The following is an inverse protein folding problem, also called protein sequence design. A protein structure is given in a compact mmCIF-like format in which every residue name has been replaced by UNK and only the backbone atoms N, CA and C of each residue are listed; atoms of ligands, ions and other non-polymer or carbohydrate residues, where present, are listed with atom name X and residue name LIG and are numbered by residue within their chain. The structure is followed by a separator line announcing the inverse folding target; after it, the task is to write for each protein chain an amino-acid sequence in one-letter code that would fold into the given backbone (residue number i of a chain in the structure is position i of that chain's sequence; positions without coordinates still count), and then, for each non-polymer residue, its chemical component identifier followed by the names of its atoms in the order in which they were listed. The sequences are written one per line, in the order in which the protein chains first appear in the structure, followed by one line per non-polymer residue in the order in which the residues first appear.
data_IF_527054388143
#
_entry.id   IF_527054388143
#
_cell.length_a   1.000
_cell.length_b   1.000
_cell.length_c   1.000
_cell.angle_alpha   90.00
_cell.angle_beta   90.00
_cell.angle_gamma   90.00
#
_symmetry.space_group_name_H-M   'P 1'
#
loop_
_entity.id
_entity.type
_entity.pdbx_description
1 polymer ?
#
# COMPACT_ATOMS: atom_id res chain seq x y z
N UNK A 1 6.59 34.89 1.53
CA UNK A 1 5.10 35.43 2.30
C UNK A 1 4.21 34.00 2.15
N UNK A 2 4.13 33.17 1.36
CA UNK A 2 3.02 32.18 0.82
C UNK A 2 3.10 30.77 2.07
N UNK A 3 4.74 30.56 2.65
CA UNK A 3 4.38 29.32 3.09
C UNK A 3 3.80 29.54 4.54
N UNK A 4 3.11 30.64 4.99
CA UNK A 4 2.37 30.94 6.19
C UNK A 4 0.99 30.06 6.16
N UNK A 5 0.71 29.86 4.93
CA UNK A 5 -0.48 28.94 5.15
C UNK A 5 -0.46 27.54 4.56
N UNK A 6 0.88 27.17 4.03
CA UNK A 6 0.94 25.92 4.01
C UNK A 6 0.98 24.92 5.14
N UNK A 7 0.65 23.85 5.61
CA UNK A 7 0.93 22.77 6.36
C UNK A 7 1.64 21.78 5.88
N UNK A 8 1.69 21.22 4.44
CA UNK A 8 2.30 20.15 4.32
C UNK A 8 2.99 19.95 2.69
N UNK A 9 3.57 19.32 2.52
CA UNK A 9 3.88 19.34 0.98
C UNK A 9 3.71 17.61 0.67
N UNK A 10 3.23 17.33 -0.35
CA UNK A 10 3.05 16.29 -0.65
C UNK A 10 3.83 16.08 -2.22
N UNK A 11 4.97 15.14 -2.24
CA UNK A 11 5.74 15.16 -3.58
C UNK A 11 5.31 14.05 -4.35
N UNK A 12 4.95 14.61 -5.42
CA UNK A 12 4.44 13.67 -6.28
C UNK A 12 5.27 13.23 -7.05
N UNK A 13 6.23 12.90 -7.02
CA UNK A 13 7.35 12.35 -8.14
C UNK A 13 6.99 10.93 -7.75
N UNK A 14 6.96 10.11 -8.94
CA UNK A 14 6.98 9.11 -9.05
C UNK A 14 7.92 7.97 -8.01
N UNK A 15 9.19 8.71 -7.82
CA UNK A 15 10.54 7.94 -7.23
C UNK A 15 11.11 9.36 -6.86
N UNK A 16 10.93 9.49 -5.43
CA UNK A 16 11.52 11.15 -5.10
C UNK A 16 13.46 10.52 -5.21
N UNK A 17 13.42 9.31 -4.41
CA UNK A 17 15.16 8.44 -4.21
C UNK A 17 15.88 7.91 -5.25
N UNK A 18 15.46 8.33 -6.54
CA UNK A 18 15.93 7.70 -7.65
C UNK A 18 17.27 7.74 -7.60
N UNK A 19 18.53 9.23 -7.61
CA UNK A 19 19.82 9.15 -7.14
C UNK A 19 19.60 9.48 -5.11
N UNK A 20 20.85 8.71 -5.15
CA UNK A 20 21.35 8.48 -3.74
C UNK A 20 21.46 10.14 -2.90
N UNK A 21 22.50 10.42 -3.56
CA UNK A 21 23.27 11.45 -3.77
C UNK A 21 22.43 12.81 -4.01
N UNK A 22 21.88 13.17 -5.00
CA UNK A 22 20.77 14.21 -4.46
C UNK A 22 19.95 14.17 -3.39
N UNK A 23 19.57 13.38 -3.39
CA UNK A 23 18.46 12.69 -2.43
C UNK A 23 18.59 13.25 -1.02
N UNK A 24 20.23 11.93 -0.85
CA UNK A 24 20.59 13.20 0.59
C UNK A 24 21.18 14.57 0.82
N UNK A 25 21.16 15.31 -0.34
CA UNK A 25 21.57 16.72 -0.57
C UNK A 25 20.07 17.32 -0.22
N UNK A 26 19.27 16.91 -1.42
CA UNK A 26 18.17 17.97 -1.09
C UNK A 26 17.56 17.88 0.02
N UNK A 27 17.45 16.45 0.75
CA UNK A 27 16.69 16.37 2.09
C UNK A 27 17.52 16.58 3.53
N UNK A 28 19.22 17.20 3.25
CA UNK A 28 19.51 18.00 4.28
C UNK A 28 19.00 19.78 3.98
N UNK A 29 19.02 20.12 2.92
CA UNK A 29 18.70 21.69 2.65
C UNK A 29 16.95 21.80 2.97
N UNK A 30 16.37 20.58 2.74
CA UNK A 30 14.98 20.55 3.26
C UNK A 30 14.89 20.95 4.15
N UNK A 31 15.35 19.91 5.45
CA UNK A 31 16.03 20.02 6.74
C UNK A 31 16.03 21.48 7.17
N UNK A 32 16.95 22.08 6.47
CA UNK A 32 17.69 23.32 6.65
C UNK A 32 16.89 24.48 6.73
N UNK A 33 16.28 24.57 5.48
CA UNK A 33 15.20 25.32 4.38
C UNK A 33 13.91 25.73 5.01
N UNK A 34 13.86 24.45 5.17
CA UNK A 34 11.72 24.28 4.59
C UNK A 34 10.98 24.14 5.94
N UNK A 35 11.31 23.32 6.75
CA UNK A 35 10.68 22.41 8.32
C UNK A 35 9.41 22.07 8.28
N UNK A 36 8.88 22.07 6.65
CA UNK A 36 7.17 21.29 6.52
C UNK A 36 7.14 20.27 6.73
N UNK A 37 6.10 19.17 7.50
CA UNK A 37 5.57 18.03 6.99
C UNK A 37 5.67 17.64 5.54
N UNK A 38 6.30 16.53 5.29
CA UNK A 38 6.03 15.82 3.67
C UNK A 38 5.75 14.58 3.55
N UNK A 39 5.30 14.08 2.65
CA UNK A 39 4.52 12.94 1.81
C UNK A 39 5.50 12.76 0.49
N UNK A 40 5.82 11.48 -0.12
CA UNK A 40 6.53 11.41 -1.17
C UNK A 40 6.43 9.56 -1.29
N UNK A 41 6.71 9.79 -2.51
CA UNK A 41 7.01 8.31 -2.76
C UNK A 41 7.99 7.66 -3.21
N UNK A 42 8.62 6.08 -2.95
CA UNK A 42 9.63 5.89 -2.96
C UNK A 42 10.28 4.93 -3.23
N UNK A 43 11.57 4.09 -3.76
CA UNK A 43 11.58 2.96 -3.71
C UNK A 43 12.66 2.45 -3.14
N UNK A 44 12.75 1.01 -2.65
CA UNK A 44 13.19 0.23 -1.64
C UNK A 44 14.90 -0.09 -2.10
N UNK A 45 15.12 -0.28 -3.45
CA UNK A 45 16.36 -0.80 -3.78
C UNK A 45 17.58 -0.20 -3.60
N UNK A 46 17.32 1.32 -2.93
CA UNK A 46 18.91 1.72 -2.49
C UNK A 46 18.29 2.13 -0.72
N UNK A 47 17.42 1.41 -0.38
CA UNK A 47 17.18 2.39 0.90
C UNK A 47 18.29 1.67 1.89
N UNK A 48 18.84 2.65 3.31
CA UNK A 48 19.38 2.29 3.83
C UNK A 48 18.57 2.57 5.55
N UNK A 49 19.36 2.49 6.41
CA UNK A 49 18.55 3.14 7.35
C UNK A 49 19.33 4.38 7.86
N UNK A 50 20.38 4.83 7.59
CA UNK A 50 20.59 5.99 7.41
C UNK A 50 20.04 7.25 6.57
N UNK A 51 19.00 6.53 5.38
CA UNK A 51 18.42 7.91 4.65
C UNK A 51 17.05 7.33 5.50
N UNK A 52 16.35 6.39 5.61
CA UNK A 52 15.20 6.55 6.69
C UNK A 52 15.25 7.54 7.93
N UNK A 53 16.40 7.33 8.50
CA UNK A 53 16.66 8.45 9.77
C UNK A 53 17.03 10.33 9.38
N UNK A 54 17.29 9.99 8.17
CA UNK A 54 17.53 12.07 7.18
C UNK A 54 16.06 12.00 7.28
N UNK A 55 15.33 11.09 6.66
CA UNK A 55 13.87 11.35 5.87
C UNK A 55 13.30 11.86 7.66
N UNK A 56 13.09 11.08 8.18
CA UNK A 56 12.69 11.52 9.99
C UNK A 56 12.89 13.23 10.54
N UNK A 57 14.26 13.12 10.22
CA UNK A 57 14.90 14.52 10.26
C UNK A 57 14.22 15.37 9.56
N UNK A 58 14.01 15.26 8.21
CA UNK A 58 13.53 15.93 7.41
C UNK A 58 12.20 16.73 7.36
N UNK A 59 11.65 15.80 8.61
CA UNK A 59 10.13 15.26 8.68
C UNK A 59 9.32 14.88 7.73
N UNK A 60 9.62 14.07 7.48
CA UNK A 60 8.79 13.11 6.77
C UNK A 60 7.33 12.42 7.21
N UNK A 61 6.23 12.86 7.09
CA UNK A 61 5.20 12.59 7.95
C UNK A 61 4.40 11.38 7.25
N UNK A 62 4.99 11.06 5.97
CA UNK A 62 4.24 9.58 5.49
C UNK A 62 4.65 9.10 4.07
N UNK A 63 4.99 7.99 4.13
CA UNK A 63 6.02 7.13 2.88
C UNK A 63 5.16 6.24 1.99
N UNK A 64 5.18 6.70 0.88
CA UNK A 64 4.00 5.75 0.03
C UNK A 64 5.20 5.12 -0.79
N UNK A 65 4.96 3.25 -1.32
CA UNK A 65 5.83 2.30 -1.20
C UNK A 65 5.05 1.41 -2.55
N UNK A 66 6.19 1.28 -3.91
CA UNK A 66 5.57 0.63 -4.42
C UNK A 66 6.39 -1.38 -4.36
N UNK A 67 5.00 -1.64 -3.50
CA UNK A 67 5.71 -3.20 -3.35
C UNK A 67 5.29 -4.10 -4.61
N UNK A 68 4.12 -3.90 -5.02
CA UNK A 68 3.27 -4.29 -6.38
C UNK A 68 3.31 -5.87 -6.18
N UNK A 69 4.55 -6.85 -6.01
CA UNK A 69 4.03 -8.18 -6.19
C UNK A 69 4.98 -8.05 -5.01
N UNK A 70 4.70 -9.44 -3.95
CA UNK A 70 5.70 -10.31 -3.47
C UNK A 70 5.80 -11.60 -3.89
N UNK A 71 5.37 -11.35 -5.46
CA UNK A 71 6.41 -12.80 -6.32
C UNK A 71 7.62 -11.99 -6.77
N UNK A 72 8.64 -12.92 -6.11
CA UNK A 72 9.89 -11.97 -6.30
C UNK A 72 10.23 -12.19 -8.19
N UNK A 73 9.96 -13.26 -8.89
CA UNK A 73 9.87 -13.41 -10.36
C UNK A 73 8.99 -12.63 -11.13
N UNK A 74 8.08 -12.38 -10.43
CA UNK A 74 6.91 -11.25 -11.15
C UNK A 74 7.46 -9.68 -10.67
N UNK A 75 8.37 -9.60 -9.84
CA UNK A 75 8.90 -8.11 -9.57
C UNK A 75 10.44 -8.36 -10.66
N UNK A 76 11.13 -9.15 -10.58
CA UNK A 76 12.47 -8.88 -11.29
C UNK A 76 12.44 -9.04 -12.87
N UNK A 77 11.58 -10.14 -13.46
CA UNK A 77 11.05 -10.33 -14.59
C UNK A 77 10.49 -9.53 -15.47
N UNK A 78 9.09 -9.09 -14.60
CA UNK A 78 8.54 -8.45 -15.46
C UNK A 78 7.91 -7.36 -15.52
N UNK A 79 8.88 -6.24 -13.94
CA UNK A 79 8.31 -4.92 -12.95
C UNK A 79 9.97 -4.39 -13.29
N UNK A 80 10.79 -5.21 -13.73
CA UNK A 80 12.17 -4.34 -13.53
C UNK A 80 12.23 -4.04 -12.46
N UNK A 81 11.88 -4.89 -11.35
CA UNK A 81 11.89 -3.87 -9.81
C UNK A 81 13.12 -5.05 -8.92
N UNK A 82 14.36 -4.76 -8.82
CA UNK A 82 15.51 -5.23 -8.19
C UNK A 82 15.05 -5.05 -6.31
N UNK A 83 14.32 -5.58 -5.96
CA UNK A 83 13.85 -5.62 -5.11
C UNK A 83 13.81 -6.85 -3.88
N UNK A 84 14.99 -7.16 -3.26
CA UNK A 84 14.78 -8.45 -2.26
C UNK A 84 13.47 -8.21 -1.87
N UNK A 85 12.88 -9.92 -1.07
CA UNK A 85 11.82 -9.54 0.10
C UNK A 85 13.02 -9.15 0.97
N UNK A 86 13.82 -9.13 1.54
CA UNK A 86 14.91 -8.95 2.63
C UNK A 86 15.04 -7.83 2.72
N UNK A 87 15.43 -7.01 1.56
CA UNK A 87 15.56 -5.52 1.89
C UNK A 87 14.24 -4.72 1.56
N UNK A 88 13.09 -5.06 1.22
CA UNK A 88 11.66 -4.88 1.90
C UNK A 88 11.35 -5.32 3.00
N UNK A 89 11.74 -5.85 3.99
CA UNK A 89 11.60 -6.32 5.06
C UNK A 89 13.02 -5.36 6.28
N UNK A 90 13.60 -5.24 5.68
CA UNK A 90 14.15 -4.27 6.29
C UNK A 90 14.34 -2.72 6.06
N UNK A 91 13.75 -2.37 4.89
CA UNK A 91 13.66 -0.91 4.64
C UNK A 91 12.27 -0.99 5.74
N UNK A 92 10.94 -1.55 5.88
CA UNK A 92 9.73 -1.94 6.65
C UNK A 92 10.40 -1.61 8.18
N UNK A 93 11.08 -2.58 8.51
CA UNK A 93 11.68 -2.74 10.52
C UNK A 93 12.15 -0.72 10.68
N UNK A 94 12.94 -0.26 9.61
CA UNK A 94 13.55 0.72 9.66
C UNK A 94 12.53 2.23 9.84
N UNK A 95 11.69 2.13 9.03
CA UNK A 95 10.22 2.69 9.26
C UNK A 95 9.46 2.45 10.51
N UNK A 96 9.32 1.78 10.73
CA UNK A 96 8.65 1.43 12.37
C UNK A 96 9.87 2.03 13.16
N UNK A 97 10.87 1.40 13.32
CA UNK A 97 11.99 2.03 13.97
C UNK A 97 12.09 3.96 14.26
N UNK A 98 11.42 3.83 13.37
CA UNK A 98 11.67 5.78 13.44
C UNK A 98 9.93 6.38 13.36
N UNK A 99 9.48 5.45 13.38
CA UNK A 99 7.70 6.07 13.76
C UNK A 99 7.06 6.78 12.75
N UNK A 100 7.77 6.32 11.09
CA UNK A 100 7.35 6.74 9.99
C UNK A 100 6.04 6.17 9.16
N UNK A 101 4.83 6.54 9.76
CA UNK A 101 4.06 5.80 8.90
C UNK A 101 3.55 5.20 7.23
N UNK A 102 3.28 4.11 7.21
CA UNK A 102 3.48 3.72 5.46
C UNK A 102 2.22 3.28 4.71
N UNK A 103 2.60 3.52 3.57
CA UNK A 103 1.18 3.03 2.55
C UNK A 103 1.81 2.11 1.64
N UNK A 104 1.48 1.29 1.37
CA UNK A 104 1.90 0.09 0.15
C UNK A 104 0.88 -0.03 -1.03
N UNK A 105 1.36 0.24 -1.76
CA UNK A 105 0.95 -0.07 -3.86
C UNK A 105 1.29 -1.55 -4.14
N UNK A 106 -0.19 -2.21 -4.61
CA UNK A 106 0.14 -3.66 -4.76
C UNK A 106 -0.66 -3.82 -6.24
N UNK A 107 0.11 -4.56 -6.75
CA UNK A 107 -1.06 -4.44 -7.75
C UNK A 107 -1.33 -6.24 -7.94
N UNK A 108 -2.54 -6.61 -8.54
CA UNK A 108 -3.23 -8.08 -8.62
C UNK A 108 -3.78 -8.09 -9.74
N UNK A 109 -3.71 -9.52 -10.11
CA UNK A 109 -3.19 -9.23 -11.81
C UNK A 109 -2.73 -9.25 -13.19
N UNK A 110 -1.35 -9.31 -12.30
CA UNK A 110 -0.08 -8.94 -13.55
C UNK A 110 0.15 -10.07 -14.63
N UNK A 111 0.30 -9.71 -15.29
CA UNK A 111 1.08 -10.63 -16.46
C UNK A 111 1.74 -11.83 -15.96
N UNK A 112 1.60 -13.11 -15.92
CA UNK A 112 1.79 -14.31 -15.44
C UNK A 112 1.72 -14.74 -14.11
N UNK A 113 1.09 -13.89 -13.34
CA UNK A 113 0.37 -14.31 -11.97
C UNK A 113 -0.74 -14.88 -11.63
N UNK A 114 -0.65 -15.96 -10.81
CA UNK A 114 -1.60 -16.51 -10.55
C UNK A 114 -2.13 -16.96 -8.95
N UNK A 115 -3.18 -17.30 -8.80
CA UNK A 115 -3.92 -17.27 -7.03
C UNK A 115 -2.15 -17.59 -6.16
N UNK A 116 -1.72 -18.34 -6.63
CA UNK A 116 -0.47 -18.44 -5.40
C UNK A 116 0.67 -17.62 -5.54
N UNK A 117 1.06 -17.19 -6.52
CA UNK A 117 1.67 -15.68 -6.26
C UNK A 117 1.13 -14.41 -5.97
N UNK A 118 -0.33 -14.57 -5.90
CA UNK A 118 -1.25 -13.13 -5.60
C UNK A 118 -0.87 -13.76 -3.60
N UNK A 119 -1.02 -14.72 -3.60
CA UNK A 119 -1.02 -14.67 -2.03
C UNK A 119 0.75 -14.58 -1.54
N UNK A 120 1.75 -14.67 -2.05
CA UNK A 120 3.27 -14.28 -1.81
C UNK A 120 2.87 -12.80 -1.52
N UNK A 121 2.41 -11.74 -2.18
CA UNK A 121 1.82 -10.46 -2.12
C UNK A 121 1.30 -10.10 -0.68
N UNK A 122 0.25 -10.97 -0.62
CA UNK A 122 -0.72 -11.12 0.86
C UNK A 122 0.34 -11.16 2.05
N UNK A 123 1.52 -12.39 1.99
CA UNK A 123 1.74 -12.84 2.62
C UNK A 123 3.07 -11.37 3.47
N UNK A 124 3.90 -11.23 2.06
CA UNK A 124 4.88 -10.08 2.34
C UNK A 124 3.95 -8.88 3.15
N UNK A 125 2.71 -8.45 2.54
CA UNK A 125 2.03 -7.35 3.47
C UNK A 125 1.91 -7.51 4.48
N UNK A 126 1.34 -9.16 5.07
CA UNK A 126 1.74 -9.00 6.49
C UNK A 126 2.40 -9.16 7.23
N UNK A 127 3.98 -9.76 6.94
CA UNK A 127 5.29 -9.63 7.15
C UNK A 127 5.95 -8.20 7.98
N UNK A 128 5.76 -7.46 6.32
CA UNK A 128 6.38 -5.88 6.54
C UNK A 128 4.69 -4.95 7.03
N UNK A 129 3.93 -5.25 7.76
CA UNK A 129 2.82 -4.88 8.08
C UNK A 129 2.90 -3.36 7.86
N UNK A 130 2.49 -2.55 7.24
CA UNK A 130 2.19 -1.47 6.44
C UNK A 130 1.03 -0.75 7.41
N UNK A 131 1.01 0.31 7.43
CA UNK A 131 -0.35 1.66 8.26
C UNK A 131 -1.32 1.43 7.18
N UNK A 132 -1.19 0.97 5.40
CA UNK A 132 -2.32 1.21 5.12
C UNK A 132 -1.70 0.74 3.73
N UNK A 133 -2.71 -0.13 3.33
CA UNK A 133 -2.38 -0.82 2.06
C UNK A 133 -3.22 -0.85 0.88
N UNK A 134 -3.29 -0.32 -0.41
CA UNK A 134 -4.27 -0.48 -1.34
C UNK A 134 -3.81 -1.53 -2.48
N UNK A 135 -4.50 -2.59 -2.61
CA UNK A 135 -3.89 -3.89 -4.24
C UNK A 135 -5.36 -3.02 -5.36
N UNK A 136 -4.12 -2.52 -6.15
CA UNK A 136 -4.81 -1.93 -7.90
C UNK A 136 -4.69 -3.64 -8.60
N UNK A 137 -6.09 -3.53 -9.42
CA UNK A 137 -6.04 -4.00 -10.25
C UNK A 137 -5.12 -3.49 -11.71
N UNK A 138 -4.31 -4.91 -12.12
CA UNK A 138 -3.43 -4.64 -12.87
C UNK A 138 -3.97 -3.81 -14.81
N UNK A 139 -3.15 -2.80 -15.33
CA UNK A 139 -3.75 -2.49 -16.42
C UNK A 139 -3.30 -2.34 -17.37
N UNK A 140 -3.46 -2.60 -18.32
CA UNK A 140 -2.07 -2.85 -19.33
C UNK A 140 -1.85 -1.50 -20.72
N UNK A 141 -1.44 -0.35 -19.94
CA UNK A 141 -1.79 0.96 -20.72
C UNK A 141 -0.81 0.70 -21.59
N UNK A 142 -1.47 1.07 -23.12
CA UNK A 142 -0.96 1.31 -24.48
C UNK A 142 0.43 1.91 -24.51
N UNK A 143 1.17 1.06 -25.21
CA UNK A 143 2.51 1.49 -25.44
C UNK A 143 3.84 1.47 -24.39
N UNK A 144 3.15 0.54 -23.35
CA UNK A 144 3.81 0.27 -22.25
C UNK A 144 4.80 -1.14 -22.49
N UNK A 145 5.63 -1.40 -22.01
CA UNK A 145 6.63 -2.59 -21.92
C UNK A 145 6.35 -3.43 -21.42
N UNK A 146 5.18 -3.31 -20.15
CA UNK A 146 4.58 -4.23 -19.58
C UNK A 146 2.92 -4.43 -20.60
N UNK A 147 2.37 -4.02 -20.98
CA UNK A 147 1.44 -3.93 -21.94
C UNK A 147 1.87 -5.35 -23.31
N UNK A 148 3.10 -5.20 -23.69
CA UNK A 148 3.23 -6.43 -24.55
C UNK A 148 3.79 -7.31 -23.91
N UNK A 149 4.03 -7.08 -22.70
CA UNK A 149 4.67 -8.88 -21.63
C UNK A 149 3.26 -9.03 -21.20
N UNK A 150 2.38 -8.44 -21.41
CA UNK A 150 0.33 -9.09 -21.28
C UNK A 150 -0.09 -9.81 -22.53
N UNK A 151 0.55 -9.17 -23.27
CA UNK A 151 0.12 -9.73 -24.78
C UNK A 151 0.58 -10.92 -24.79
N UNK A 152 1.77 -10.68 -24.18
CA UNK A 152 3.37 -12.25 -24.19
C UNK A 152 2.38 -13.70 -23.60
N UNK A 153 1.70 -12.89 -22.16
CA UNK A 153 0.72 -13.79 -21.25
C UNK A 153 -0.17 -14.84 -21.55
N UNK A 154 -1.20 -13.79 -22.51
CA UNK A 154 -2.57 -14.16 -23.08
C UNK A 154 -1.74 -15.30 -23.99
N UNK A 155 -0.79 -14.99 -24.98
CA UNK A 155 -0.36 -15.75 -26.06
C UNK A 155 -0.23 -17.46 -25.24
N UNK A 156 0.72 -16.78 -24.22
CA UNK A 156 1.55 -18.13 -23.62
C UNK A 156 0.38 -19.16 -22.79
N UNK A 157 -0.50 -18.33 -22.01
CA UNK A 157 -1.26 -19.14 -21.25
C UNK A 157 -3.09 -19.14 -21.12
N UNK A 158 -2.84 -18.19 -22.96
CA UNK A 158 -4.66 -17.87 -22.72
C UNK A 158 -5.13 -17.49 -22.40
N UNK A 159 -6.30 -16.63 -22.60
CA UNK A 159 -7.34 -15.54 -21.77
C UNK A 159 -7.30 -14.11 -23.19
N UNK A 160 -7.62 -12.66 -22.22
CA UNK A 160 -8.01 -12.08 -22.97
C UNK A 160 -7.25 -10.95 -22.25
N UNK A 161 -7.39 -9.84 -23.40
CA UNK A 161 -7.01 -7.81 -22.79
C UNK A 161 -8.52 -7.64 -23.58
N UNK A 162 -9.10 -6.94 -22.37
CA UNK A 162 -10.51 -6.15 -22.17
C UNK A 162 -10.24 -4.86 -22.52
N UNK A 163 -11.11 -4.31 -23.17
CA UNK A 163 -11.06 -2.31 -23.02
C UNK A 163 -10.89 -2.15 -22.17
N UNK A 164 -10.44 -1.11 -21.48
CA UNK A 164 -10.12 -0.33 -20.54
C UNK A 164 -10.63 1.08 -20.89
N UNK A 165 -11.41 1.22 -22.20
CA UNK A 165 -12.28 2.51 -22.04
C UNK A 165 -13.69 2.08 -21.64
N UNK A 166 -14.26 0.61 -21.84
CA UNK A 166 -15.35 0.44 -21.38
C UNK A 166 -15.55 0.05 -19.49
N UNK A 167 -15.83 1.22 -19.11
CA UNK A 167 -16.69 1.27 -17.75
C UNK A 167 -16.77 0.12 -16.78
N UNK A 168 -17.46 -0.92 -17.37
CA UNK A 168 -17.92 -2.45 -17.51
C UNK A 168 -16.68 -2.94 -16.87
N UNK A 169 -15.84 -2.83 -17.64
CA UNK A 169 -14.65 -3.90 -17.44
C UNK A 169 -13.75 -3.26 -15.86
N UNK A 170 -13.69 -4.08 -15.28
CA UNK A 170 -13.27 -4.21 -13.86
C UNK A 170 -11.75 -4.99 -14.12
N UNK A 171 -11.45 -5.93 -14.54
CA UNK A 171 -10.17 -6.73 -14.73
C UNK A 171 -9.91 -6.17 -16.38
N UNK A 172 -8.60 -5.84 -17.03
CA UNK A 172 -9.04 -5.55 -18.28
C UNK A 172 -7.57 -6.71 -18.98
N UNK A 173 -6.90 -7.20 -18.25
CA UNK A 173 -6.02 -8.46 -18.37
C UNK A 173 -6.63 -10.31 -17.61
N UNK A 174 -7.12 -10.73 -18.48
CA UNK A 174 -7.84 -12.33 -18.07
C UNK A 174 -7.06 -13.08 -18.35
N UNK A 175 -6.07 -14.13 -17.49
CA UNK A 175 -5.33 -15.17 -17.79
C UNK A 175 -5.98 -16.32 -17.72
N UNK A 176 -5.91 -17.72 -18.12
CA UNK A 176 -6.44 -19.07 -17.74
C UNK A 176 -5.97 -19.25 -16.29
N UNK A 177 -5.19 -18.55 -16.37
CA UNK A 177 -4.24 -19.01 -14.55
C UNK A 177 -4.79 -18.58 -14.07
N UNK A 178 -5.13 -17.30 -14.08
CA UNK A 178 -5.61 -16.22 -13.57
C UNK A 178 -7.15 -15.71 -13.60
N UNK A 179 -8.23 -16.13 -13.52
CA UNK A 179 -9.17 -15.72 -14.26
C UNK A 179 -10.30 -15.04 -13.16
N UNK A 180 -10.94 -13.96 -14.08
CA UNK A 180 -11.55 -12.68 -12.99
C UNK A 180 -11.94 -12.50 -11.72
N UNK A 181 -13.05 -13.60 -11.66
CA UNK A 181 -13.28 -14.25 -10.66
C UNK A 181 -12.60 -14.22 -9.54
N UNK A 182 -11.59 -14.51 -9.63
CA UNK A 182 -10.33 -14.96 -8.74
C UNK A 182 -9.41 -13.73 -8.10
N UNK A 183 -9.05 -13.00 -9.25
CA UNK A 183 -8.74 -11.07 -9.73
C UNK A 183 -9.26 -10.45 -8.52
N UNK A 184 -10.72 -10.49 -8.60
CA UNK A 184 -11.73 -9.81 -8.32
C UNK A 184 -11.69 -10.31 -6.45
N UNK A 185 -11.74 -11.38 -6.35
CA UNK A 185 -11.71 -12.39 -5.23
C UNK A 185 -10.33 -11.23 -4.12
N UNK A 186 -8.84 -11.74 -5.17
CA UNK A 186 -8.11 -11.20 -4.47
C UNK A 186 -7.67 -9.77 -3.53
N UNK A 187 -8.29 -9.01 -4.77
CA UNK A 187 -8.49 -7.19 -4.80
C UNK A 187 -9.58 -7.12 -3.11
N UNK A 188 -10.67 -7.84 -3.40
CA UNK A 188 -11.70 -7.53 -2.38
C UNK A 188 -11.17 -8.22 -1.29
N UNK A 189 -10.07 -8.97 -0.96
CA UNK A 189 -10.08 -9.85 0.46
C UNK A 189 -9.12 -9.49 0.79
N UNK A 190 -7.86 -8.67 0.12
CA UNK A 190 -6.40 -8.80 0.27
C UNK A 190 -6.04 -7.80 1.56
N UNK A 191 -7.04 -6.48 2.17
CA UNK A 191 -6.84 -6.55 3.30
C UNK A 191 -6.95 -7.38 4.49
N UNK A 192 -7.96 -7.70 4.19
CA UNK A 192 -8.64 -9.19 5.43
C UNK A 192 -7.45 -10.02 5.19
N UNK A 193 -7.39 -10.61 4.47
CA UNK A 193 -6.28 -11.74 4.34
C UNK A 193 -4.60 -11.58 5.11
N UNK A 194 -4.33 -10.43 4.38
CA UNK A 194 -3.51 -9.61 5.25
C UNK A 194 -3.20 -9.37 6.52
N UNK A 195 -4.38 -8.94 7.45
CA UNK A 195 -4.67 -8.95 8.85
C UNK A 195 -4.69 -10.54 9.60
N UNK A 196 -5.49 -11.11 9.06
CA UNK A 196 -5.18 -12.75 9.54
C UNK A 196 -3.55 -13.82 9.45
N UNK A 197 -2.94 -13.24 8.18
CA UNK A 197 -1.46 -13.32 8.46
C UNK A 197 -0.80 -13.00 9.51
N UNK A 198 -1.16 -11.73 9.50
CA UNK A 198 -0.37 -10.98 10.49
C UNK A 198 -0.73 -11.09 11.86
N UNK A 199 -2.07 -12.11 12.04
CA UNK A 199 -2.36 -12.17 13.44
C UNK A 199 -1.50 -13.79 13.56
N UNK A 200 -1.35 -14.57 12.49
CA UNK A 200 -0.72 -16.14 12.78
C UNK A 200 0.30 -15.74 12.74
N UNK A 201 1.30 -14.68 12.36
CA UNK A 201 2.34 -14.57 12.34
C UNK A 201 3.07 -14.19 13.88
N UNK A 202 1.76 -13.45 14.83
CA UNK A 202 1.55 -13.09 16.41
C UNK A 202 1.44 -13.93 16.98
N UNK A 203 0.74 -15.45 16.55
CA UNK A 203 0.84 -16.35 17.20
C UNK A 203 2.06 -17.13 17.33
N UNK A 204 1.66 -17.96 19.41
CA UNK A 204 2.89 -19.22 19.55
C UNK A 204 3.19 -20.05 17.81
N UNK A 205 4.64 -20.28 17.55
CA UNK A 205 4.84 -20.93 16.10
C UNK A 205 4.39 -22.05 16.02
N UNK A 206 3.71 -23.23 16.67
CA UNK A 206 3.04 -23.86 16.39
C UNK A 206 1.92 -24.12 15.79
N UNK A 207 1.33 -23.10 16.53
CA UNK A 207 -0.28 -22.86 16.36
C UNK A 207 -0.55 -21.63 15.17
N UNK A 208 0.62 -20.54 15.00
CA UNK A 208 0.95 -19.89 13.76
C UNK A 208 0.90 -20.36 12.35
N UNK A 209 1.64 -21.30 12.86
CA UNK A 209 1.82 -22.25 11.59
C UNK A 209 0.60 -23.18 11.09
N UNK A 210 -0.10 -23.95 11.94
CA UNK A 210 -1.48 -24.41 11.44
C UNK A 210 -2.61 -23.44 11.29
N UNK A 211 -2.56 -22.49 11.65
CA UNK A 211 -3.43 -21.19 11.05
C UNK A 211 -3.38 -20.28 10.09
N UNK A 212 -1.79 -20.79 9.69
CA UNK A 212 -0.96 -20.03 8.41
C UNK A 212 -1.44 -21.03 7.42
N UNK A 213 -0.91 -22.07 7.51
CA UNK A 213 -1.51 -23.18 6.62
C UNK A 213 -3.09 -23.53 6.50
N UNK A 214 -4.40 -22.92 7.33
CA UNK A 214 -5.39 -23.14 7.28
C UNK A 214 -5.75 -22.06 6.36
N UNK A 215 -5.44 -20.99 6.59
CA UNK A 215 -5.57 -19.61 5.59
C UNK A 215 -5.05 -19.84 4.08
N UNK A 216 -4.07 -20.60 3.78
CA UNK A 216 -3.65 -20.88 2.90
C UNK A 216 -4.60 -21.24 2.24
N UNK A 217 -4.48 -22.87 2.91
CA UNK A 217 -6.43 -24.13 2.11
C UNK A 217 -7.26 -22.90 2.00
N UNK A 218 -7.85 -21.99 2.50
CA UNK A 218 -8.91 -21.45 2.14
C UNK A 218 -8.83 -19.74 0.81
N UNK A 219 -7.47 -19.83 1.28
CA UNK A 219 -7.23 -18.80 0.31
C UNK A 219 -6.92 -19.65 -1.63
N UNK A 220 -5.82 -20.33 -1.40
CA UNK A 220 -5.76 -21.14 -2.83
C UNK A 220 -6.78 -22.37 -2.89
N UNK A 221 -8.01 -22.95 -2.17
CA UNK A 221 -8.27 -24.25 -2.30
C UNK A 221 -9.29 -24.19 -3.14
N UNK A 222 -9.37 -25.25 -3.87
CA UNK A 222 -10.42 -25.61 -5.01
C UNK A 222 -11.80 -25.42 -4.60
N UNK A 223 -12.26 -25.42 -3.79
CA UNK A 223 -13.91 -25.59 -2.86
C UNK A 223 -14.44 -24.61 -1.95
N UNK A 224 -13.11 -23.12 -2.15
CA UNK A 224 -13.15 -21.87 -2.24
C UNK A 224 -14.36 -21.18 -3.25
N UNK A 225 -15.54 -20.75 -2.31
CA UNK A 225 -16.27 -20.06 -3.33
C UNK A 225 -16.72 -18.91 -3.79
N UNK A 226 -15.30 -18.06 -4.35
CA UNK A 226 -14.77 -16.92 -5.00
C UNK A 226 -15.86 -16.27 -5.75
N UNK A 227 -16.55 -17.07 -6.47
CA UNK A 227 -17.82 -15.74 -7.02
C UNK A 227 -18.96 -15.48 -5.84
N UNK A 228 -19.32 -16.25 -4.80
CA UNK A 228 -20.12 -16.20 -3.72
C UNK A 228 -19.41 -14.86 -3.23
N UNK A 229 -18.11 -15.08 -2.40
CA UNK A 229 -17.32 -14.14 -1.96
C UNK A 229 -17.58 -12.61 -2.72
N UNK A 230 -16.84 -12.57 -3.85
CA UNK A 230 -17.05 -11.48 -4.70
C UNK A 230 -18.12 -10.72 -4.74
N UNK A 231 -19.48 -11.55 -4.84
CA UNK A 231 -20.90 -10.85 -4.63
C UNK A 231 -20.87 -10.33 -3.26
N UNK A 232 -20.65 -10.99 -2.10
CA UNK A 232 -20.67 -10.49 -1.08
C UNK A 232 -20.16 -9.34 -0.59
N UNK A 233 -18.76 -9.11 -1.02
CA UNK A 233 -17.95 -7.68 -1.33
C UNK A 233 -18.38 -6.74 -1.61
N UNK A 234 -18.91 -6.99 -2.89
CA UNK A 234 -19.55 -5.93 -4.04
C UNK A 234 -21.16 -5.43 -3.16
N UNK A 235 -21.97 -6.50 -2.57
CA UNK A 235 -22.67 -5.72 -1.88
C UNK A 235 -22.50 -5.04 -0.42
N UNK A 236 -21.52 -5.36 -0.15
CA UNK A 236 -20.72 -4.53 1.22
C UNK A 236 -20.92 -3.50 1.29
N UNK A 237 -19.65 -3.00 -0.53
CA UNK A 237 -19.33 -1.91 -0.82
C UNK A 237 -20.22 -1.08 -1.11
N UNK A 238 -21.28 -1.74 -1.52
CA UNK A 238 -22.29 -0.76 -2.10
C UNK A 238 -23.10 0.23 -0.99
N UNK A 239 -23.26 -0.91 0.18
CA UNK A 239 -23.86 -0.63 1.22
C UNK A 239 -23.26 0.72 2.43
N UNK A 240 -21.86 0.34 2.25
CA UNK A 240 -20.66 1.40 2.54
C UNK A 240 -21.39 2.55 2.13
N UNK A 241 -20.91 2.17 0.50
CA UNK A 241 -20.89 3.82 -0.56
C UNK A 241 -22.42 4.74 -0.49
N UNK A 242 -23.68 3.60 0.02
CA UNK A 242 -24.83 4.26 0.35
C UNK A 242 -25.03 4.86 1.93
N UNK A 243 -24.57 4.28 3.01
CA UNK A 243 -24.09 4.78 3.88
C UNK A 243 -23.59 5.87 3.99
N UNK A 244 -22.63 5.83 3.35
CA UNK A 244 -21.71 7.39 3.75
C UNK A 244 -22.52 8.68 2.82
N UNK A 245 -23.29 8.23 1.14
CA UNK A 245 -23.88 8.88 0.78
C UNK A 245 -24.80 9.36 1.43
N UNK A 246 -26.35 8.36 2.43
CA UNK A 246 -26.90 9.12 3.27
C UNK A 246 -26.61 9.97 4.40
N UNK A 247 -25.44 9.19 5.24
CA UNK A 247 -25.23 10.40 6.25
C UNK A 247 -24.28 11.38 5.75
N UNK A 248 -23.83 12.19 4.34
CA UNK A 248 -23.35 13.43 3.90
C UNK A 248 -24.64 13.82 3.32
N UNK A 249 -25.91 13.19 2.92
CA UNK A 249 -26.49 13.91 2.46
C UNK A 249 -27.86 14.51 3.84
N UNK A 250 -28.09 13.77 4.92
CA UNK A 250 -28.70 14.07 5.85
C UNK A 250 -27.98 14.17 6.98
N UNK A 251 -27.15 13.95 7.34
CA UNK A 251 -25.69 13.79 8.97
C UNK A 251 -24.85 14.51 8.37
N UNK A 252 -24.96 15.77 7.60
CA UNK A 252 -23.53 16.49 7.39
C UNK A 252 -23.22 17.21 8.35
N UNK A 253 -24.33 17.97 9.50
CA UNK A 253 -24.08 18.79 10.42
C UNK A 253 -23.42 17.74 11.77
N UNK A 254 -23.65 16.24 11.56
CA UNK A 254 -22.80 15.43 13.10
C UNK A 254 -21.45 15.48 12.28
N UNK A 255 -21.96 14.89 10.73
CA UNK A 255 -20.45 14.07 10.01
C UNK A 255 -18.88 14.84 10.31
N UNK A 256 -19.06 17.00 10.18
CA UNK A 256 -18.36 17.86 9.97
C UNK A 256 -18.33 17.90 11.82
N UNK A 257 -18.91 17.63 12.57
CA UNK A 257 -19.08 17.93 14.13
C UNK A 257 -18.20 16.77 14.44
N UNK A 258 -18.21 15.76 13.52
CA UNK A 258 -17.18 14.25 14.72
C UNK A 258 -15.88 14.31 13.46
N UNK A 259 -15.76 15.04 12.48
CA UNK A 259 -14.57 15.45 11.68
C UNK A 259 -13.68 16.25 12.65
N UNK A 260 -14.09 17.50 12.89
CA UNK A 260 -13.71 18.63 13.61
C UNK A 260 -13.53 18.30 14.85
N UNK A 261 -13.91 17.44 15.66
CA UNK A 261 -13.62 16.68 16.96
C UNK A 261 -12.21 15.82 16.52
N UNK A 262 -12.45 15.18 15.56
CA UNK A 262 -10.75 14.21 15.45
C UNK A 262 -9.80 15.40 15.06
N UNK A 263 -9.96 16.12 14.25
CA UNK A 263 -8.93 17.26 13.58
C UNK A 263 -8.09 17.85 15.37
N UNK A 264 -9.24 18.40 15.92
CA UNK A 264 -9.63 18.80 17.62
C UNK A 264 -8.33 18.06 18.05
N UNK A 265 -8.41 16.75 18.40
CA UNK A 265 -7.67 15.82 19.20
C UNK A 265 -6.55 15.92 18.86
N UNK A 266 -6.22 15.86 17.46
CA UNK A 266 -5.13 15.93 17.08
C UNK A 266 -3.85 17.02 17.32
N UNK A 267 -4.70 18.40 16.75
CA UNK A 267 -4.18 19.25 17.28
C UNK A 267 -3.76 19.93 18.97
N UNK A 268 -4.40 19.17 19.45
CA UNK A 268 -4.44 19.02 21.42
C UNK A 268 -3.30 17.62 21.21
N UNK A 269 -3.21 17.34 21.19
CA UNK A 269 -1.98 16.12 20.87
C UNK A 269 -0.58 16.76 20.51
N UNK A 270 -0.73 17.15 19.44
CA UNK A 270 0.32 18.33 19.11
C UNK A 270 0.78 19.37 19.97
N UNK A 271 -0.27 20.23 20.22
CA UNK A 271 -0.05 21.36 21.41
C UNK A 271 0.33 20.99 22.86
N UNK A 272 0.33 19.46 23.37
CA UNK A 272 0.67 19.06 24.32
C UNK A 272 2.01 18.49 24.59
N UNK A 273 2.15 17.57 23.17
CA UNK A 273 3.97 17.63 23.01
C UNK A 273 4.65 18.54 22.80
N UNK A 274 4.31 19.44 22.05
CA UNK A 274 5.26 21.08 22.41
C UNK A 274 5.36 21.73 23.48
N UNK A 275 4.25 21.89 24.09
CA UNK A 275 4.40 22.10 25.61
C UNK A 275 5.32 21.37 26.38
N UNK A 276 5.44 20.03 26.27
CA UNK A 276 6.93 19.24 27.12
C UNK A 276 7.94 19.42 26.32
N UNK A 277 8.34 19.59 25.32
CA UNK A 277 9.32 20.06 24.80
C UNK A 277 9.97 21.58 25.14
N UNK A 278 9.22 23.02 25.20
CA UNK A 278 9.47 24.08 25.67
C UNK A 278 9.81 23.79 27.24
N UNK A 279 9.12 22.72 28.03
CA UNK A 279 9.25 22.85 29.42
C UNK A 279 10.91 22.35 29.35
N UNK A 280 11.26 21.69 28.84
CA UNK A 280 12.28 20.62 28.91
C UNK A 280 13.58 21.51 28.87
N UNK A 281 13.71 22.32 27.61
CA UNK A 281 14.12 23.32 27.10
C UNK A 281 14.38 24.71 28.30
N UNK A 282 13.37 24.95 28.90
CA UNK A 282 13.80 26.03 30.12
C UNK A 282 14.17 25.68 31.13
N UNK A 283 14.35 24.25 31.95
CA UNK A 283 14.73 23.75 32.91
C UNK A 283 16.28 23.16 32.26
N UNK A 284 17.24 23.38 31.26
CA UNK A 284 18.65 23.46 30.89
C UNK A 284 19.04 24.75 30.75
#
# INVERSE_FOLDING_TARGET
MLIKYIKYINFRDAILNMYTDWFTDFMNLYKEKIHLPFTCNLRLDNMTEETVKLMKEAGVYMIDVGVESGDQEIRFKYLKRNMSDEQIINSFKWFKKYDIPTLTYNIVGLPYEDLHKALKTIKLNAKINPDRMIPNIFCPYPMTQLAKIAEDAVRDNGGEIRDMGDPKVKVPLIQNTFPEHQVLFVEGYFTKFVKLYKLAYRMPKGIGHVFERMLDGIFVGRFTPRKFLVALSNAGDKTVRWMKRFGRKHLTGIYLKLRNRAYKVDEAKKNAEKGVEDNTKASA
#
